data_IF_681837858106
#
_entry.id   IF_681837858106
#
_cell.length_a   1.000
_cell.length_b   1.000
_cell.length_c   1.000
_cell.angle_alpha   90.00
_cell.angle_beta   90.00
_cell.angle_gamma   90.00
#
_symmetry.space_group_name_H-M   'P 1'
#
loop_
_entity.id
_entity.type
_entity.pdbx_description
1 polymer ?
#
# COMPACT_ATOMS: atom_id res chain seq x y z
N UNK A 1 -53.67 -46.81 -18.80
CA UNK A 1 -53.21 -46.26 -19.87
C UNK A 1 -53.17 -44.41 -20.10
N UNK A 2 -52.53 -43.31 -20.44
CA UNK A 2 -51.19 -43.37 -20.82
C UNK A 2 -50.62 -42.19 -19.38
N UNK A 3 -49.08 -42.88 -19.27
CA UNK A 3 -48.06 -41.90 -18.01
C UNK A 3 -47.46 -40.64 -19.13
N UNK A 4 -47.55 -39.91 -19.13
CA UNK A 4 -46.45 -38.90 -19.49
C UNK A 4 -45.87 -38.56 -18.41
N UNK A 5 -44.46 -37.89 -18.66
CA UNK A 5 -43.23 -37.55 -18.02
C UNK A 5 -42.29 -36.80 -18.26
N UNK A 6 -42.08 -35.84 -17.28
CA UNK A 6 -40.99 -35.18 -17.68
C UNK A 6 -41.14 -33.71 -18.02
N UNK A 7 -40.63 -32.69 -18.38
CA UNK A 7 -38.65 -32.63 -17.35
C UNK A 7 -38.82 -31.25 -16.49
N UNK A 8 -37.85 -31.63 -15.63
CA UNK A 8 -37.63 -30.15 -14.87
C UNK A 8 -36.29 -29.45 -15.68
N UNK A 9 -36.39 -27.92 -15.31
CA UNK A 9 -34.71 -27.50 -15.81
C UNK A 9 -34.73 -27.12 -14.66
N UNK A 10 -33.54 -27.15 -14.47
CA UNK A 10 -32.96 -26.49 -12.97
C UNK A 10 -32.25 -24.86 -13.51
N UNK A 11 -31.78 -24.01 -12.33
CA UNK A 11 -31.30 -23.18 -12.23
C UNK A 11 -30.09 -23.12 -13.44
N UNK A 12 -29.87 -22.13 -14.26
CA UNK A 12 -28.92 -21.69 -14.79
C UNK A 12 -28.27 -20.72 -13.52
N UNK A 13 -27.28 -21.35 -12.57
CA UNK A 13 -26.57 -20.33 -11.96
C UNK A 13 -25.44 -20.65 -12.79
N UNK A 14 -25.16 -19.27 -13.27
CA UNK A 14 -24.00 -18.57 -14.45
C UNK A 14 -23.17 -18.35 -13.09
N UNK A 15 -22.03 -19.01 -12.94
CA UNK A 15 -21.29 -18.40 -11.81
C UNK A 15 -20.40 -18.47 -12.56
N UNK A 16 -20.04 -17.36 -12.78
CA UNK A 16 -18.70 -16.50 -13.67
C UNK A 16 -17.46 -17.11 -12.42
N UNK A 17 -16.96 -17.81 -12.91
CA UNK A 17 -15.90 -18.05 -12.42
C UNK A 17 -14.56 -17.22 -12.26
N UNK A 18 -14.31 -16.68 -11.00
CA UNK A 18 -13.37 -15.48 -10.87
C UNK A 18 -11.75 -15.99 -11.25
N UNK A 19 -11.47 -15.00 -12.42
CA UNK A 19 -9.82 -15.88 -12.62
C UNK A 19 -8.93 -14.83 -11.69
N UNK A 20 -7.95 -15.75 -10.98
CA UNK A 20 -6.98 -15.73 -10.07
C UNK A 20 -5.93 -14.87 -10.98
N UNK A 21 -5.05 -14.85 -10.50
CA UNK A 21 -3.24 -14.01 -10.75
C UNK A 21 -3.28 -15.53 -11.86
N UNK A 22 -3.10 -15.37 -12.98
CA UNK A 22 -2.47 -16.84 -14.15
C UNK A 22 -1.31 -16.33 -14.26
N UNK A 23 -0.08 -16.84 -14.63
CA UNK A 23 1.12 -17.14 -15.04
C UNK A 23 1.35 -16.75 -16.53
N UNK A 24 0.67 -15.95 -16.62
CA UNK A 24 0.34 -15.64 -17.95
C UNK A 24 1.24 -14.26 -18.20
N UNK A 25 2.07 -13.57 -19.05
CA UNK A 25 1.64 -11.79 -19.20
C UNK A 25 0.25 -11.25 -19.31
N UNK A 26 -0.21 -10.93 -17.92
CA UNK A 26 -1.18 -9.98 -17.78
C UNK A 26 -1.61 -8.87 -18.87
N UNK A 27 -0.44 -8.63 -19.77
CA UNK A 27 -0.62 -7.99 -21.07
C UNK A 27 -2.03 -7.80 -22.17
N UNK A 28 -2.40 -9.07 -22.16
CA UNK A 28 -3.93 -9.67 -22.82
C UNK A 28 -5.02 -9.00 -21.92
N UNK A 29 -4.74 -9.05 -21.01
CA UNK A 29 -6.16 -8.86 -19.92
C UNK A 29 -6.05 -7.24 -19.56
N UNK A 30 -4.69 -6.75 -19.42
CA UNK A 30 -4.46 -5.36 -19.06
C UNK A 30 -5.76 -3.86 -19.80
N UNK A 31 -6.84 -3.51 -19.19
CA UNK A 31 -7.32 -2.34 -19.81
C UNK A 31 -8.10 -1.74 -19.15
N UNK A 32 -8.44 -0.59 -19.97
CA UNK A 32 -9.11 0.61 -19.32
C UNK A 32 -10.57 -0.21 -18.58
N UNK A 33 -10.90 0.55 -17.03
CA UNK A 33 -11.93 0.49 -17.14
C UNK A 33 -13.06 1.79 -17.27
N UNK A 34 -13.81 1.00 -17.78
CA UNK A 34 -14.86 2.76 -18.18
C UNK A 34 -16.65 2.40 -16.83
N UNK A 35 -16.13 3.26 -15.98
CA UNK A 35 -17.30 3.34 -14.94
C UNK A 35 -16.80 4.53 -14.18
N UNK A 36 -17.89 4.86 -13.10
CA UNK A 36 -17.32 5.89 -12.26
C UNK A 36 -16.58 5.41 -11.32
N UNK A 37 -15.38 6.46 -11.08
CA UNK A 37 -14.78 5.92 -9.30
C UNK A 37 -15.73 6.51 -8.09
N UNK A 38 -15.79 5.63 -7.23
CA UNK A 38 -16.16 5.82 -5.78
C UNK A 38 -15.22 6.62 -4.51
N UNK A 39 -15.30 7.44 -4.27
CA UNK A 39 -14.62 8.06 -2.93
C UNK A 39 -15.48 6.98 -2.06
N UNK A 40 -14.59 6.68 -1.46
CA UNK A 40 -14.90 6.20 -0.15
C UNK A 40 -14.06 6.67 1.41
N UNK A 41 -14.59 5.96 2.60
CA UNK A 41 -13.41 6.22 3.39
C UNK A 41 -13.45 5.44 4.78
N UNK A 42 -12.25 4.93 5.04
CA UNK A 42 -12.66 4.19 6.13
C UNK A 42 -13.70 4.46 7.48
N UNK A 43 -14.37 3.41 7.91
CA UNK A 43 -14.67 3.50 9.74
C UNK A 43 -14.26 3.68 10.53
N UNK A 44 -12.85 3.17 10.57
CA UNK A 44 -12.02 3.02 11.54
C UNK A 44 -10.58 2.79 10.92
N UNK A 45 -9.17 2.71 12.08
CA UNK A 45 -8.00 2.28 11.52
C UNK A 45 -7.61 1.95 12.25
N UNK A 46 -6.56 1.12 12.37
CA UNK A 46 -5.61 1.42 13.13
C UNK A 46 -3.69 0.75 13.26
N UNK A 47 -3.02 1.17 13.87
CA UNK A 47 -1.98 0.57 13.53
C UNK A 47 -1.36 -1.21 13.97
N UNK A 48 -0.98 -1.89 12.99
CA UNK A 48 -0.43 -3.29 13.52
C UNK A 48 0.77 -3.47 13.40
N UNK A 49 1.49 -4.38 13.68
CA UNK A 49 3.11 -4.82 13.49
C UNK A 49 3.06 -6.55 13.17
N UNK A 50 3.48 -6.62 11.83
CA UNK A 50 4.27 -8.79 11.93
C UNK A 50 5.05 -9.12 12.71
N UNK A 51 4.75 -9.49 14.36
CA UNK A 51 5.41 -10.35 15.12
C UNK A 51 5.49 -11.65 15.17
N UNK A 52 6.48 -12.69 14.67
CA UNK A 52 5.97 -13.79 14.07
C UNK A 52 5.24 -14.52 13.41
N UNK A 53 5.09 -13.57 12.08
CA UNK A 53 3.98 -14.03 11.44
C UNK A 53 2.39 -13.70 11.35
N UNK A 54 2.42 -13.16 12.19
CA UNK A 54 1.00 -12.62 13.01
C UNK A 54 0.72 -11.62 13.14
N UNK A 55 0.08 -10.75 12.55
CA UNK A 55 -0.57 -9.49 12.80
C UNK A 55 -1.30 -9.23 14.58
N UNK A 56 -0.05 -8.36 14.85
CA UNK A 56 -0.74 -8.11 16.47
C UNK A 56 -0.66 -5.96 16.35
N UNK A 57 -2.15 -5.62 17.32
CA UNK A 57 -2.34 -4.30 17.36
C UNK A 57 -1.26 -3.59 18.11
N UNK A 58 -0.53 -2.51 17.44
CA UNK A 58 0.22 -1.27 18.02
C UNK A 58 -0.98 -0.34 18.57
N UNK A 59 -1.92 0.03 18.17
CA UNK A 59 -2.81 1.07 18.62
C UNK A 59 -4.34 0.14 18.64
N UNK A 60 -4.88 1.12 19.31
CA UNK A 60 -6.56 0.38 19.55
C UNK A 60 -6.91 0.92 18.09
N UNK A 61 -8.35 0.62 17.69
CA UNK A 61 -9.14 1.10 16.53
C UNK A 61 -9.41 2.66 16.87
N UNK A 62 -8.98 3.24 15.79
CA UNK A 62 -9.78 5.27 15.71
C UNK A 62 -10.72 4.76 15.14
N UNK A 63 -11.69 5.60 15.47
CA UNK A 63 -12.83 5.74 14.25
C UNK A 63 -12.93 6.90 13.78
N UNK A 64 -13.30 7.18 12.67
CA UNK A 64 -13.66 8.79 11.48
C UNK A 64 -14.01 9.18 12.42
N UNK A 65 -15.35 9.65 13.49
CA UNK A 65 -15.08 10.88 14.39
C UNK A 65 -13.91 11.51 14.83
N UNK A 66 -12.85 10.29 15.21
CA UNK A 66 -11.64 11.21 16.01
C UNK A 66 -10.75 11.23 14.56
N UNK A 67 -10.71 11.15 13.76
CA UNK A 67 -9.37 11.39 12.18
C UNK A 67 -10.55 12.13 11.48
N UNK A 68 -10.47 13.51 11.51
CA UNK A 68 -10.63 14.12 9.95
C UNK A 68 -9.21 15.09 9.53
N UNK A 69 -9.39 15.93 8.58
CA UNK A 69 -9.58 15.52 7.43
C UNK A 69 -9.79 13.90 6.65
N UNK A 70 -10.33 13.71 5.44
CA UNK A 70 -9.85 12.53 4.84
C UNK A 70 -9.41 13.08 3.29
N UNK A 71 -7.82 12.91 3.20
CA UNK A 71 -6.90 13.52 2.13
C UNK A 71 -5.74 13.99 3.36
N UNK A 72 -4.58 14.59 2.75
CA UNK A 72 -3.33 15.00 3.70
C UNK A 72 -3.79 15.40 4.68
N UNK A 73 -3.15 15.08 5.95
CA UNK A 73 -3.41 15.36 7.31
C UNK A 73 -3.63 17.03 7.24
N UNK A 74 -1.93 17.81 6.60
CA UNK A 74 -1.71 18.71 7.36
C UNK A 74 -1.10 19.46 5.23
N UNK A 75 -1.92 20.49 5.36
CA UNK A 75 -1.60 21.03 3.58
C UNK A 75 -0.06 21.49 3.37
N UNK A 76 1.10 21.15 4.49
CA UNK A 76 2.13 21.22 4.23
C UNK A 76 3.22 19.85 3.92
N UNK A 77 2.10 19.09 3.80
CA UNK A 77 2.83 17.32 3.38
C UNK A 77 3.15 17.56 2.09
N UNK A 78 4.07 16.88 1.93
CA UNK A 78 5.02 16.38 0.52
C UNK A 78 4.41 15.10 0.07
N UNK A 79 3.85 15.08 -1.31
CA UNK A 79 3.63 13.81 -1.79
C UNK A 79 5.42 13.10 -2.07
N UNK A 80 5.64 11.86 -1.35
CA UNK A 80 6.91 11.58 -1.32
C UNK A 80 6.90 10.37 -2.44
N UNK A 81 5.93 10.00 -3.12
CA UNK A 81 5.51 8.22 -4.02
C UNK A 81 4.45 8.86 -4.47
N UNK A 82 3.75 8.24 -5.85
CA UNK A 82 2.92 8.57 -6.66
C UNK A 82 2.56 7.71 -7.55
N UNK A 83 2.09 6.39 -7.44
CA UNK A 83 1.48 5.38 -8.25
C UNK A 83 -0.28 5.88 -8.87
N UNK A 84 -0.74 6.90 -8.48
CA UNK A 84 -2.09 7.26 -7.98
C UNK A 84 -2.59 8.54 -8.85
N UNK A 85 -2.34 9.35 -8.75
CA UNK A 85 -2.13 10.49 -9.69
C UNK A 85 -2.68 11.49 -8.95
N UNK A 86 -2.12 11.67 -7.98
CA UNK A 86 -2.79 12.43 -6.99
C UNK A 86 -3.27 14.27 -7.06
N UNK A 87 -4.10 14.57 -6.75
CA UNK A 87 -4.14 15.80 -6.30
C UNK A 87 -3.98 16.08 -5.11
N UNK A 88 -3.62 17.55 -4.42
CA UNK A 88 -3.15 18.63 -3.08
C UNK A 88 -4.34 17.75 -1.90
N UNK A 89 -5.54 17.29 -2.52
CA UNK A 89 -6.70 16.80 -1.61
C UNK A 89 -5.99 14.69 -1.16
N UNK A 90 -5.26 14.29 -2.45
CA UNK A 90 -5.42 12.97 -2.08
C UNK A 90 -6.58 12.33 -3.46
N UNK A 91 -7.49 12.86 -3.83
CA UNK A 91 -8.41 12.73 -5.01
C UNK A 91 -7.47 12.49 -6.65
N UNK A 92 -7.84 11.88 -6.95
CA UNK A 92 -7.50 11.14 -8.65
C UNK A 92 -7.93 12.68 -9.49
N UNK A 93 -6.94 12.69 -10.23
CA UNK A 93 -7.11 13.89 -11.32
C UNK A 93 -7.36 14.07 -12.28
N UNK A 94 -8.26 14.95 -13.42
CA UNK A 94 -8.14 14.32 -14.99
C UNK A 94 -7.70 15.52 -16.21
N UNK A 95 -7.44 15.23 -17.75
CA UNK A 95 -8.27 14.18 -18.57
C UNK A 95 -7.71 14.06 -19.14
N UNK A 96 -8.28 13.14 -20.61
CA UNK A 96 -7.76 12.30 -21.64
C UNK A 96 -6.00 11.91 -22.36
N UNK A 97 -5.90 10.78 -22.28
CA UNK A 97 -4.98 10.46 -23.72
C UNK A 97 -3.54 10.82 -23.21
N UNK A 98 -3.35 11.21 -21.72
CA UNK A 98 -1.63 11.29 -21.12
C UNK A 98 -0.70 12.25 -22.38
N UNK A 99 -1.52 13.62 -22.12
CA UNK A 99 -2.14 13.99 -21.37
C UNK A 99 -3.14 15.39 -22.36
N UNK A 100 -4.12 16.43 -21.58
CA UNK A 100 -4.18 16.88 -20.52
C UNK A 100 -4.75 16.52 -19.31
N UNK A 101 -4.17 15.81 -18.39
CA UNK A 101 -4.43 15.43 -17.11
C UNK A 101 -4.87 14.13 -16.69
N UNK A 102 -5.63 13.36 -17.26
CA UNK A 102 -5.59 11.80 -16.72
C UNK A 102 -7.07 11.54 -15.76
N UNK A 103 -8.24 11.71 -16.21
CA UNK A 103 -9.66 11.49 -15.86
C UNK A 103 -9.99 10.86 -14.79
N UNK A 104 -10.51 11.29 -13.39
CA UNK A 104 -10.52 10.79 -12.15
C UNK A 104 -10.79 9.10 -12.16
N UNK A 105 -11.79 8.54 -13.12
CA UNK A 105 -12.70 7.89 -13.10
C UNK A 105 -11.57 6.60 -14.39
N UNK A 106 -11.22 7.35 -15.14
CA UNK A 106 -10.39 6.14 -16.62
C UNK A 106 -8.92 5.96 -15.90
N UNK A 107 -8.86 4.79 -15.00
CA UNK A 107 -7.61 3.92 -14.70
C UNK A 107 -7.53 2.31 -15.12
N UNK A 108 -6.98 2.06 -15.09
CA UNK A 108 -6.63 0.43 -15.70
C UNK A 108 -6.61 -0.63 -14.59
N UNK A 109 -6.94 -1.81 -15.05
CA UNK A 109 -7.15 -3.15 -14.50
C UNK A 109 -7.01 -4.06 -15.09
N UNK A 110 -7.16 -5.58 -14.85
CA UNK A 110 -7.33 -6.44 -15.56
C UNK A 110 -8.75 -7.90 -15.81
N UNK A 111 -9.90 -6.43 -15.35
CA UNK A 111 -11.19 -6.87 -15.83
C UNK A 111 -12.06 -7.52 -14.40
N UNK A 112 -13.34 -7.52 -14.66
CA UNK A 112 -14.13 -7.69 -13.90
C UNK A 112 -13.88 -9.32 -13.68
N UNK A 113 -13.17 -10.43 -14.09
CA UNK A 113 -13.17 -11.70 -13.48
C UNK A 113 -11.67 -11.67 -13.02
N UNK A 114 -10.72 -10.65 -12.92
CA UNK A 114 -9.53 -10.88 -12.13
C UNK A 114 -9.65 -10.75 -10.65
N UNK A 115 -8.52 -11.53 -9.67
CA UNK A 115 -8.74 -11.71 -8.57
C UNK A 115 -7.19 -11.76 -8.03
N UNK A 116 -7.28 -10.59 -7.42
CA UNK A 116 -5.60 -10.52 -6.62
C UNK A 116 -5.36 -9.45 -5.21
N UNK A 117 -6.36 -10.29 -4.49
CA UNK A 117 -6.30 -9.57 -3.06
C UNK A 117 -5.29 -9.51 -2.17
N UNK A 118 -3.90 -9.69 -2.95
CA UNK A 118 -2.46 -9.45 -2.11
C UNK A 118 -1.72 -9.56 -3.21
N UNK A 119 -1.08 -8.16 -2.82
CA UNK A 119 -0.06 -7.92 -3.81
C UNK A 119 1.17 -6.96 -3.26
N UNK A 120 2.06 -6.98 -3.66
CA UNK A 120 3.53 -6.04 -3.82
C UNK A 120 4.05 -5.46 -4.82
N UNK A 121 4.33 -4.09 -4.83
CA UNK A 121 4.74 -2.80 -5.36
C UNK A 121 6.11 -2.52 -5.02
N UNK A 122 7.28 -2.17 -6.18
CA UNK A 122 8.29 -1.62 -5.38
C UNK A 122 8.29 -0.15 -5.33
N UNK A 123 8.84 0.51 -4.43
CA UNK A 123 9.49 1.72 -4.69
C UNK A 123 11.35 1.75 -4.93
N UNK A 124 11.48 2.42 -6.23
CA UNK A 124 12.81 2.46 -6.40
C UNK A 124 13.32 3.29 -5.97
N UNK A 125 12.95 4.58 -5.83
CA UNK A 125 13.07 5.80 -5.37
C UNK A 125 11.65 7.10 -4.52
N UNK A 126 12.11 7.54 -3.64
CA UNK A 126 11.27 8.35 -3.23
C UNK A 126 11.12 9.69 -3.68
N UNK A 127 10.75 10.59 -3.72
CA UNK A 127 10.41 11.86 -4.43
C UNK A 127 11.67 13.00 -3.92
N UNK A 128 12.55 12.52 -2.57
CA UNK A 128 13.71 12.80 -2.23
C UNK A 128 14.99 12.04 -1.25
N UNK A 129 15.72 11.54 -1.56
CA UNK A 129 16.26 10.78 -0.41
C UNK A 129 16.42 11.35 1.16
N UNK A 130 16.05 12.67 1.74
CA UNK A 130 15.58 12.68 3.07
C UNK A 130 14.21 11.91 3.47
N UNK A 131 13.46 11.81 2.82
CA UNK A 131 12.51 11.03 2.99
C UNK A 131 12.52 9.33 3.22
N UNK A 132 13.73 8.91 2.83
CA UNK A 132 13.56 7.31 3.07
C UNK A 132 14.02 7.44 4.68
N UNK A 133 13.28 6.25 5.20
CA UNK A 133 12.86 5.74 6.53
C UNK A 133 12.05 7.31 7.57
N UNK A 134 11.89 8.14 6.45
CA UNK A 134 10.49 8.88 7.53
C UNK A 134 9.32 8.00 7.32
N UNK A 135 8.38 8.92 7.89
CA UNK A 135 6.73 8.69 8.00
C UNK A 135 6.06 9.23 7.03
N UNK A 136 5.42 8.29 6.45
CA UNK A 136 4.04 8.40 5.85
C UNK A 136 2.74 8.74 6.52
N UNK A 137 2.34 10.20 6.71
CA UNK A 137 1.51 10.81 7.19
C UNK A 137 0.23 10.64 7.31
N UNK A 138 0.02 10.36 5.68
CA UNK A 138 -1.16 10.45 4.60
C UNK A 138 -0.81 8.98 3.72
N UNK A 139 -1.73 8.71 3.36
CA UNK A 139 -1.85 7.55 1.93
C UNK A 139 -3.14 7.75 1.56
N UNK A 140 -3.16 7.81 0.08
CA UNK A 140 -4.27 7.31 -1.13
C UNK A 140 -4.06 6.04 -1.42
N UNK A 141 -5.15 5.74 -2.15
CA UNK A 141 -5.12 4.33 -2.98
C UNK A 141 -6.62 4.20 -3.29
N UNK A 142 -6.33 3.24 -4.50
CA UNK A 142 -7.27 2.73 -5.21
C UNK A 142 -7.25 1.16 -5.40
N UNK A 143 -8.84 0.65 -5.55
CA UNK A 143 -8.79 -1.03 -6.00
C UNK A 143 -10.24 -1.04 -6.73
N UNK A 144 -10.42 -1.95 -7.21
CA UNK A 144 -11.25 -2.80 -7.92
C UNK A 144 -12.03 -3.69 -6.85
N UNK A 145 -13.59 -3.57 -6.85
CA UNK A 145 -14.02 -4.37 -5.53
C UNK A 145 -15.61 -5.29 -6.43
N UNK A 146 -15.23 -6.05 -6.77
CA UNK A 146 -16.29 -7.30 -6.93
C UNK A 146 -16.73 -8.30 -6.28
N UNK A 147 -16.07 -8.11 -4.41
CA UNK A 147 -16.29 -9.02 -3.87
C UNK A 147 -17.54 -9.60 -3.36
N UNK A 148 -18.22 -10.74 -3.39
CA UNK A 148 -19.47 -11.77 -3.62
C UNK A 148 -20.11 -11.51 -5.08
N UNK A 149 -19.63 -10.93 -5.82
CA UNK A 149 -20.06 -10.89 -7.19
C UNK A 149 -21.78 -10.17 -7.57
N UNK A 150 -21.49 -9.32 -8.53
CA UNK A 150 -22.58 -8.61 -8.77
C UNK A 150 -23.72 -8.73 -8.39
N UNK A 151 -24.22 -7.28 -7.81
CA UNK A 151 -25.56 -7.18 -7.25
C UNK A 151 -25.10 -7.47 -5.15
N UNK A 152 -23.94 -8.46 -4.86
CA UNK A 152 -23.95 -8.20 -3.34
C UNK A 152 -23.49 -7.26 -2.99
N UNK A 153 -22.77 -7.84 -1.30
CA UNK A 153 -21.83 -6.51 -0.70
C UNK A 153 -21.19 -7.34 0.17
N UNK A 154 -19.80 -6.91 0.43
CA UNK A 154 -18.98 -7.88 1.19
C UNK A 154 -18.40 -6.18 2.51
N UNK A 155 -17.87 -7.24 3.88
CA UNK A 155 -17.50 -5.97 4.15
C UNK A 155 -15.41 -5.96 3.62
N UNK A 156 -15.28 -4.71 3.09
CA UNK A 156 -14.01 -4.02 2.57
C UNK A 156 -12.90 -3.81 3.98
N UNK A 157 -11.83 -4.83 4.15
CA UNK A 157 -10.51 -4.39 5.30
C UNK A 157 -9.50 -4.26 4.25
N UNK A 158 -8.65 -2.95 4.36
CA UNK A 158 -7.46 -2.76 3.36
C UNK A 158 -6.24 -3.05 4.54
N UNK A 159 -5.24 -3.37 4.26
CA UNK A 159 -4.23 -3.98 5.06
C UNK A 159 -2.74 -2.86 3.87
N UNK A 160 -2.14 -2.04 5.03
CA UNK A 160 -1.23 -1.46 3.60
C UNK A 160 0.06 -1.71 4.87
N UNK A 161 1.14 -2.40 4.10
CA UNK A 161 2.42 -2.41 4.83
C UNK A 161 3.42 -1.48 3.44
N UNK A 162 4.72 -1.13 4.54
CA UNK A 162 5.83 -1.30 3.94
C UNK A 162 7.19 -2.12 4.08
N UNK A 163 7.82 -2.62 2.86
CA UNK A 163 9.48 -3.31 3.25
C UNK A 163 10.24 -2.30 2.51
N UNK A 164 11.60 -3.36 3.36
CA UNK A 164 12.60 -2.33 3.40
C UNK A 164 13.43 -3.22 1.71
N UNK A 165 13.14 -4.71 1.72
CA UNK A 165 13.70 -5.56 0.67
C UNK A 165 12.00 -5.37 -0.46
N UNK A 166 12.60 -5.54 -1.32
CA UNK A 166 11.56 -6.19 -2.96
C UNK A 166 12.50 -7.06 -3.41
N UNK A 167 12.26 -8.22 -3.35
CA UNK A 167 13.20 -8.50 -4.58
C UNK A 167 12.51 -8.76 -5.68
N UNK A 168 13.45 -7.65 -6.83
CA UNK A 168 13.49 -7.57 -7.92
C UNK A 168 14.10 -8.11 -9.21
N UNK A 169 14.97 -9.13 -8.61
CA UNK A 169 15.21 -10.40 -9.33
C UNK A 169 14.73 -11.59 -9.99
N UNK A 170 13.39 -11.68 -8.93
CA UNK A 170 12.01 -13.00 -8.88
C UNK A 170 12.94 -14.35 -8.17
N UNK A 171 14.07 -14.27 -7.49
CA UNK A 171 14.63 -15.37 -7.10
C UNK A 171 14.27 -15.76 -5.91
N UNK A 172 13.56 -15.04 -5.03
CA UNK A 172 13.00 -15.24 -3.81
C UNK A 172 11.66 -14.58 -2.91
N UNK A 173 10.77 -15.03 -3.04
CA UNK A 173 10.04 -14.64 -1.74
C UNK A 173 10.57 -13.81 -0.26
N UNK A 174 10.51 -12.46 -0.05
CA UNK A 174 11.17 -11.38 0.81
C UNK A 174 10.16 -10.22 1.49
N UNK A 175 9.03 -10.73 0.44
CA UNK A 175 7.85 -9.32 1.12
C UNK A 175 6.56 -9.89 1.54
N UNK A 176 6.13 -11.50 1.58
CA UNK A 176 5.41 -12.70 2.34
C UNK A 176 5.31 -11.60 3.80
N UNK A 177 4.34 -10.95 4.08
CA UNK A 177 4.29 -10.41 5.58
C UNK A 177 3.39 -11.31 6.45
N UNK A 178 3.10 -12.42 6.08
CA UNK A 178 2.65 -13.55 6.84
C UNK A 178 4.04 -14.77 7.42
N UNK A 179 4.68 -14.43 6.96
CA UNK A 179 6.59 -15.50 7.09
C UNK A 179 7.02 -15.07 8.87
N UNK A 180 6.94 -16.16 8.98
CA UNK A 180 7.39 -16.15 10.44
C UNK A 180 8.90 -15.31 10.92
N UNK A 181 8.81 -15.11 9.56
CA UNK A 181 10.59 -14.69 9.66
C UNK A 181 10.73 -13.18 9.16
N UNK A 182 9.65 -12.68 9.06
CA UNK A 182 9.45 -11.40 9.00
C UNK A 182 8.93 -10.96 10.40
N UNK A 183 9.57 -10.19 11.47
CA UNK A 183 9.22 -10.12 12.71
C UNK A 183 9.64 -8.45 13.39
N UNK A 184 9.28 -8.11 12.23
CA UNK A 184 8.55 -6.29 12.72
C UNK A 184 8.34 -5.09 11.89
N UNK A 185 7.56 -6.31 11.18
CA UNK A 185 7.39 -4.93 9.45
C UNK A 185 5.67 -4.11 10.47
N UNK A 186 6.13 -3.10 10.28
CA UNK A 186 4.70 -1.94 10.41
C UNK A 186 3.76 -1.89 9.62
N UNK A 187 2.21 -1.63 9.60
CA UNK A 187 1.28 -1.40 8.66
C UNK A 187 0.33 -0.74 9.07
N UNK A 188 -0.82 -0.22 8.17
CA UNK A 188 -1.92 0.05 8.78
C UNK A 188 -3.20 -0.79 8.17
N UNK A 189 -4.19 -0.42 9.60
CA UNK A 189 -5.14 -1.58 8.78
C UNK A 189 -6.53 -0.50 8.55
N UNK A 190 -7.41 -0.27 7.16
CA UNK A 190 -8.44 0.14 6.90
C UNK A 190 -9.52 -0.27 6.48
N UNK A 191 -10.54 0.07 7.88
CA UNK A 191 -11.72 -0.75 7.91
C UNK A 191 -13.21 0.01 6.93
N UNK A 192 -13.12 -0.21 5.95
CA UNK A 192 -14.31 0.66 5.44
C UNK A 192 -15.94 -0.04 5.46
N UNK A 193 -16.41 -0.73 6.21
CA UNK A 193 -17.32 -2.33 6.61
C UNK A 193 -17.75 -2.49 4.96
N UNK A 194 -18.94 -2.64 5.27
CA UNK A 194 -19.48 -3.00 3.90
C UNK A 194 -19.72 -2.28 2.66
N UNK A 195 -19.02 -2.60 1.21
CA UNK A 195 -19.28 -2.31 0.48
C UNK A 195 -19.77 -2.89 -0.82
N UNK A 196 -20.16 -2.75 -1.41
CA UNK A 196 -21.35 -3.10 -3.07
C UNK A 196 -20.55 -3.35 -3.87
N UNK A 197 -20.76 -4.50 -4.67
CA UNK A 197 -20.34 -5.05 -5.95
C UNK A 197 -21.61 -4.98 -7.02
N UNK A 198 -21.29 -4.41 -8.00
CA UNK A 198 -22.42 -4.01 -9.34
C UNK A 198 -21.84 -3.54 -10.12
N UNK A 199 -22.78 -4.07 -11.21
CA UNK A 199 -22.32 -3.57 -12.70
C UNK A 199 -22.01 -1.85 -13.05
N UNK A 200 -20.24 -1.86 -13.08
CA UNK A 200 -20.26 -0.13 -12.98
C UNK A 200 -20.18 0.39 -12.20
N UNK A 201 -19.91 -0.63 -11.13
CA UNK A 201 -19.32 -0.15 -9.27
C UNK A 201 -18.24 -1.33 -9.04
N UNK A 202 -17.38 -0.99 -9.28
CA UNK A 202 -15.65 -1.59 -8.58
C UNK A 202 -14.75 -0.70 -8.69
N UNK A 203 -14.68 0.24 -9.60
CA UNK A 203 -13.44 1.47 -9.01
C UNK A 203 -13.53 1.91 -7.75
N UNK A 204 -13.18 2.13 -6.38
CA UNK A 204 -13.16 2.74 -5.27
C UNK A 204 -11.54 3.27 -5.00
N UNK A 205 -11.99 4.41 -4.32
CA UNK A 205 -10.90 5.05 -3.67
C UNK A 205 -10.52 6.11 -2.77
N UNK A 206 -9.54 6.07 -2.08
CA UNK A 206 -10.13 6.55 -0.78
C UNK A 206 -8.65 7.42 -0.56
N UNK A 207 -8.75 8.48 0.31
CA UNK A 207 -7.40 9.02 0.99
C UNK A 207 -7.50 9.10 2.59
N UNK A 208 -6.15 9.07 3.25
CA UNK A 208 -6.33 9.02 4.74
C UNK A 208 -5.56 9.66 5.96
N UNK A 209 -5.86 10.14 6.12
CA UNK A 209 -4.98 10.80 7.63
C UNK A 209 -4.57 10.22 8.37
N UNK A 210 -3.20 9.18 8.59
CA UNK A 210 -2.53 8.76 9.35
C UNK A 210 -1.96 8.95 10.93
N UNK A 211 -2.15 10.33 11.00
CA UNK A 211 -1.79 11.02 12.40
C UNK A 211 -2.13 10.12 13.48
N UNK A 212 -3.54 9.91 13.26
CA UNK A 212 -3.78 9.53 14.61
C UNK A 212 -3.56 8.37 15.19
N UNK A 213 -2.92 7.04 13.92
CA UNK A 213 -2.71 6.27 14.64
C UNK A 213 -0.84 5.88 14.17
N UNK A 214 -0.26 7.11 14.40
CA UNK A 214 1.30 7.39 14.54
C UNK A 214 1.90 6.83 12.57
N UNK A 215 0.93 7.18 11.89
CA UNK A 215 1.61 7.13 10.55
C UNK A 215 1.86 5.79 10.24
N UNK A 216 2.56 5.80 8.59
CA UNK A 216 3.19 4.18 7.82
C UNK A 216 4.29 4.90 8.19
N UNK A 217 5.35 3.75 8.70
CA UNK A 217 6.79 3.95 8.11
C UNK A 217 7.32 3.58 6.52
N UNK A 218 7.77 4.44 6.00
CA UNK A 218 8.28 4.36 4.72
C UNK A 218 10.03 3.08 4.55
N UNK A 219 10.19 2.96 4.00
CA UNK A 219 11.38 2.01 3.72
C UNK A 219 12.71 3.13 3.57
N UNK A 220 13.58 2.72 4.14
CA UNK A 220 14.74 3.43 4.33
C UNK A 220 16.23 3.05 3.86
N UNK A 221 16.07 2.00 3.36
CA UNK A 221 17.68 1.77 2.66
C UNK A 221 17.50 0.76 1.30
N UNK A 222 17.96 1.46 0.07
CA UNK A 222 18.15 1.08 -0.86
C UNK A 222 18.81 -0.48 -0.79
N UNK A 223 18.09 -1.79 -1.57
CA UNK A 223 19.16 -2.93 -1.56
C UNK A 223 20.20 -2.75 -2.36
N UNK A 224 20.91 -3.88 -2.83
CA UNK A 224 22.11 -3.88 -3.96
C UNK A 224 21.60 -3.66 -4.91
N UNK A 225 20.53 -3.41 -5.85
CA UNK A 225 20.21 -3.37 -6.70
C UNK A 225 20.17 -1.82 -6.76
N UNK A 226 20.02 -0.98 -5.76
CA UNK A 226 19.59 0.44 -5.79
C UNK A 226 17.46 0.73 -5.77
N UNK A 227 17.33 0.05 -5.35
CA UNK A 227 15.67 -0.12 -5.20
C UNK A 227 15.14 0.60 -3.73
N UNK A 228 14.75 0.96 -3.20
CA UNK A 228 14.53 1.81 -1.92
C UNK A 228 13.59 0.72 -1.13
N UNK A 229 12.52 -0.26 -1.55
CA UNK A 229 11.91 -1.13 -1.15
C UNK A 229 10.79 -1.50 -1.86
N UNK A 230 9.66 -1.64 -0.68
CA UNK A 230 7.83 -1.44 -1.94
C UNK A 230 7.21 -1.82 -0.79
N UNK A 231 5.97 -1.81 -1.10
CA UNK A 231 4.57 -1.32 -0.21
C UNK A 231 3.43 -2.91 -0.90
N UNK A 232 3.21 -3.26 0.40
CA UNK A 232 2.69 -4.84 0.08
C UNK A 232 0.82 -4.53 0.60
N UNK A 233 -0.56 -4.85 -0.22
CA UNK A 233 -1.19 -4.30 0.38
C UNK A 233 -2.51 -5.75 0.15
N UNK A 234 -3.17 -5.78 0.96
CA UNK A 234 -4.02 -7.17 1.32
C UNK A 234 -5.38 -6.62 1.30
N UNK A 235 -6.24 -6.59 0.56
CA UNK A 235 -7.61 -6.61 0.59
C UNK A 235 -8.62 -7.61 1.07
N UNK A 236 -8.64 -7.71 1.85
CA UNK A 236 -9.45 -8.54 3.41
C UNK A 236 -11.46 -8.04 3.21
N UNK A 237 -11.96 -9.32 3.66
CA UNK A 237 -13.21 -9.40 3.97
C UNK A 237 -13.62 -9.57 5.56
N UNK A 238 -12.44 -9.71 6.38
CA UNK A 238 -12.24 -9.72 7.77
C UNK A 238 -11.16 -9.38 8.40
N UNK A 239 -10.88 -8.93 9.39
CA UNK A 239 -9.65 -8.82 10.06
C UNK A 239 -10.57 -8.87 11.52
N UNK A 240 -9.42 -10.05 12.17
CA UNK A 240 -9.76 -10.29 13.48
C UNK A 240 -8.62 -9.57 14.40
N UNK A 241 -8.21 -8.58 14.82
CA UNK A 241 -7.47 -7.88 15.83
C UNK A 241 -6.74 -8.61 16.93
N UNK A 242 -7.64 -9.80 17.57
CA UNK A 242 -7.46 -10.27 18.81
C UNK A 242 -6.55 -11.81 18.08
N UNK A 243 -6.95 -12.13 17.05
CA UNK A 243 -6.43 -13.47 16.45
C UNK A 243 -5.29 -13.16 15.63
N UNK A 244 -5.07 -11.74 14.99
CA UNK A 244 -4.42 -11.74 13.92
C UNK A 244 -5.12 -12.11 12.53
N UNK A 245 -5.92 -12.77 12.29
CA UNK A 245 -6.29 -13.60 11.44
C UNK A 245 -6.81 -12.00 10.34
N UNK A 246 -6.12 -12.67 9.05
CA UNK A 246 -6.84 -11.67 7.85
C UNK A 246 -7.78 -13.04 7.19
N UNK A 247 -8.94 -12.48 6.33
CA UNK A 247 -9.67 -13.54 5.62
C UNK A 247 -9.81 -12.71 4.15
N UNK A 248 -9.36 -13.19 2.88
CA UNK A 248 -9.48 -12.21 2.33
C UNK A 248 -10.60 -11.77 1.38
N UNK A 249 -10.57 -10.80 0.46
CA UNK A 249 -11.57 -10.28 -0.39
C UNK A 249 -12.20 -11.76 -1.01
N UNK A 250 -12.84 -12.06 -1.37
CA UNK A 250 -14.05 -12.67 -2.13
C UNK A 250 -13.50 -12.59 -4.13
N UNK A 251 -13.13 -11.39 -3.62
CA UNK A 251 -12.96 -10.14 -5.41
C UNK A 251 -12.62 -8.96 -4.85
N UNK A 252 -10.98 -9.15 -5.40
CA UNK A 252 -10.47 -7.71 -4.98
C UNK A 252 -9.16 -7.52 -6.34
N UNK A 253 -8.62 -6.73 -6.43
CA UNK A 253 -7.35 -6.43 -7.63
C UNK A 253 -7.22 -5.06 -7.28
N UNK A 254 -5.76 -4.13 -7.17
CA UNK A 254 -5.32 -3.11 -7.42
C UNK A 254 -5.91 -2.18 -8.88
N UNK A 255 -6.61 -0.77 -8.38
CA UNK A 255 -6.38 -0.43 -9.66
C UNK A 255 -5.01 -0.06 -10.36
N UNK A 256 -4.34 0.68 -11.37
CA UNK A 256 -3.40 0.40 -11.61
C UNK A 256 -3.32 1.84 -12.57
N UNK A 257 -2.09 2.40 -12.24
CA UNK A 257 -1.45 4.15 -12.74
C UNK A 257 0.13 3.76 -12.86
N UNK A 258 1.10 5.04 -13.01
CA UNK A 258 2.06 5.12 -13.53
C UNK A 258 2.57 6.25 -12.71
N UNK A 259 4.15 6.59 -12.13
CA UNK A 259 4.57 7.21 -11.60
C UNK A 259 5.27 7.94 -12.26
N UNK A 260 5.56 7.97 -13.54
CA UNK A 260 6.77 8.31 -14.39
C UNK A 260 5.59 9.45 -14.91
N UNK A 261 4.57 9.80 -15.00
CA UNK A 261 3.72 11.02 -15.46
C UNK A 261 3.71 11.48 -14.12
N UNK A 262 4.01 11.57 -13.22
CA UNK A 262 3.85 12.67 -12.14
C UNK A 262 5.62 12.88 -11.85
N UNK A 263 6.52 11.89 -11.65
CA UNK A 263 7.87 12.37 -11.53
C UNK A 263 7.76 12.33 -10.06
N UNK A 264 7.13 11.72 -9.28
CA UNK A 264 7.42 11.60 -7.99
C UNK A 264 7.59 10.54 -7.14
N UNK A 265 8.66 10.42 -7.62
CA UNK A 265 9.75 8.96 -6.91
C UNK A 265 9.68 8.61 -8.58
N UNK A 266 10.37 7.14 -8.63
CA UNK A 266 10.48 6.31 -9.58
C UNK A 266 10.32 4.32 -9.00
N UNK A 267 9.42 3.57 -9.66
CA UNK A 267 9.22 2.12 -9.60
C UNK A 267 10.07 1.63 -10.84
N UNK A 268 10.69 0.17 -10.28
CA UNK A 268 11.26 -0.95 -11.75
C UNK A 268 9.94 -1.44 -12.28
N UNK A 269 9.63 -1.99 -13.26
CA UNK A 269 8.92 -2.81 -13.73
C UNK A 269 8.06 -4.15 -12.78
N UNK A 270 8.67 -4.22 -11.74
CA UNK A 270 8.10 -5.47 -11.33
C UNK A 270 6.80 -5.19 -10.31
N UNK A 271 5.93 -6.27 -10.25
CA UNK A 271 5.14 -6.28 -9.10
C UNK A 271 4.99 -7.54 -8.84
N UNK A 272 4.57 -8.09 -7.73
CA UNK A 272 4.09 -9.68 -7.35
C UNK A 272 2.50 -9.34 -6.95
N UNK A 273 2.14 -10.32 -7.67
CA UNK A 273 0.56 -10.71 -7.16
C UNK A 273 0.17 -12.16 -7.49
N UNK A 274 -0.60 -12.59 -5.93
CA UNK A 274 -1.09 -13.78 -5.47
C UNK A 274 -1.75 -14.63 -6.48
N UNK A 275 -1.68 -15.60 -6.58
CA UNK A 275 -1.60 -16.53 -7.68
C UNK A 275 -3.04 -17.61 -7.10
N UNK A 276 -2.64 -17.73 -5.41
CA UNK A 276 -3.46 -18.92 -5.14
C UNK A 276 -3.74 -18.40 -3.66
N UNK A 277 -4.95 -17.28 -3.90
CA UNK A 277 -5.20 -16.71 -2.36
C UNK A 277 -6.19 -17.30 -1.62
N UNK A 278 -5.62 -18.65 -1.12
CA UNK A 278 -5.79 -19.54 -0.07
C UNK A 278 -4.10 -19.56 0.50
N UNK A 279 -3.28 -19.18 0.40
CA UNK A 279 -1.90 -19.53 1.16
C UNK A 279 -1.05 -18.30 1.68
N UNK A 280 -1.29 -17.02 0.95
CA UNK A 280 -1.16 -15.45 1.57
C UNK A 280 0.35 -15.60 1.22
N UNK A 281 1.03 -16.09 -0.29
CA UNK A 281 2.28 -16.00 -0.30
C UNK A 281 2.76 -15.29 -1.51
N UNK A 282 3.75 -15.07 -2.17
CA UNK A 282 4.38 -14.70 -2.79
C UNK A 282 5.87 -15.23 -3.67
N UNK A 283 5.56 -16.69 -4.11
CA UNK A 283 6.09 -17.34 -4.74
C UNK A 283 6.96 -17.55 -5.91
N UNK A 284 8.01 -17.91 -6.03
CA UNK A 284 8.71 -17.35 -7.27
C UNK A 284 8.05 -17.47 -8.96
N UNK A 285 6.85 -17.79 -8.70
CA UNK A 285 5.90 -17.79 -10.21
C UNK A 285 5.85 -16.21 -10.03
N UNK A 286 5.22 -15.94 -8.89
CA UNK A 286 4.07 -14.65 -8.82
C UNK A 286 4.62 -13.21 -9.30
N UNK A 287 6.14 -13.35 -9.50
CA UNK A 287 6.89 -12.36 -9.92
C UNK A 287 6.67 -11.93 -11.68
N UNK A 288 5.45 -10.68 -11.63
CA UNK A 288 5.66 -10.01 -12.98
C UNK A 288 6.27 -8.76 -13.39
N UNK A 289 6.12 -8.59 -14.78
CA UNK A 289 6.55 -7.34 -15.47
C UNK A 289 5.67 -6.96 -15.83
N UNK A 290 5.46 -5.24 -15.08
CA UNK A 290 4.26 -4.29 -15.41
C UNK A 290 4.81 -3.06 -16.94
N UNK A 291 6.02 -3.12 -17.11
CA UNK A 291 6.24 -3.14 -18.28
C UNK A 291 5.11 -2.82 -19.80
N UNK A 292 4.30 -1.79 -19.99
CA UNK A 292 3.52 -1.59 -20.44
C UNK A 292 3.52 -0.35 -21.67
N UNK A 293 4.16 -0.56 -22.58
CA UNK A 293 4.53 0.84 -24.03
C UNK A 293 3.03 0.90 -24.73
N UNK A 294 3.55 2.13 -24.91
CA UNK A 294 2.31 2.72 -25.77
C UNK A 294 0.86 2.79 -25.30
N UNK A 295 0.36 2.20 -24.29
CA UNK A 295 -1.04 2.34 -23.81
C UNK A 295 -1.16 4.43 -23.83
N UNK A 296 -0.36 4.94 -23.27
CA UNK A 296 -0.47 6.71 -23.01
C UNK A 296 0.12 7.03 -24.75
N UNK A 297 -0.96 7.06 -25.92
CA UNK A 297 -0.56 7.69 -26.89
C UNK A 297 0.35 9.16 -27.43
N UNK A 298 0.45 10.05 -26.38
CA UNK A 298 0.96 11.01 -26.18
C UNK A 298 2.15 11.06 -25.65
N UNK A 299 2.36 10.16 -24.90
CA UNK A 299 3.85 9.79 -23.88
C UNK A 299 4.05 8.39 -24.27
N UNK A 300 4.90 8.31 -25.33
CA UNK A 300 5.31 6.93 -25.10
C UNK A 300 6.89 6.43 -24.60
N UNK A 301 6.93 6.79 -23.90
CA UNK A 301 7.98 7.02 -22.35
C UNK A 301 7.48 6.73 -21.31
N UNK A 302 6.00 6.67 -21.24
CA UNK A 302 5.18 5.88 -20.10
C UNK A 302 5.07 4.43 -20.36
N UNK A 303 6.14 3.89 -19.71
CA UNK A 303 6.52 2.09 -19.91
C UNK A 303 6.02 1.52 -18.32
N UNK A 304 5.91 2.28 -16.97
CA UNK A 304 6.09 1.44 -16.00
C UNK A 304 4.89 1.89 -15.29
N UNK A 305 3.99 0.59 -14.80
CA UNK A 305 2.32 0.99 -13.92
C UNK A 305 2.54 -0.22 -13.38
N UNK A 306 1.55 0.39 -12.10
CA UNK A 306 1.79 -0.73 -10.69
C UNK A 306 0.41 -0.41 -9.48
N UNK A 307 0.21 -0.92 -8.63
CA UNK A 307 -0.66 -0.56 -7.89
C UNK A 307 -1.29 0.94 -7.61
N UNK A 308 -2.37 1.45 -7.54
CA UNK A 308 -2.41 2.79 -7.07
C UNK A 308 -2.24 3.24 -5.97
N UNK A 309 -0.97 3.67 -5.36
CA UNK A 309 -0.96 3.80 -4.22
C UNK A 309 -0.46 5.35 -4.30
N UNK A 310 -0.46 5.91 -3.13
CA UNK A 310 0.35 7.38 -3.11
C UNK A 310 0.26 7.44 -1.71
N UNK A 311 1.59 8.22 -1.25
CA UNK A 311 2.25 8.60 0.27
C UNK A 311 2.86 9.75 0.21
N UNK A 312 2.09 10.32 1.45
CA UNK A 312 2.49 12.25 1.88
C UNK A 312 3.20 12.04 2.98
N UNK A 313 4.61 12.53 3.32
CA UNK A 313 5.47 12.28 4.52
C UNK A 313 5.70 13.88 4.80
N UNK A 314 5.45 14.75 5.83
CA UNK A 314 5.65 15.75 6.31
C UNK A 314 7.13 16.21 5.87
N UNK A 315 7.18 17.66 5.72
CA UNK A 315 8.40 18.21 4.81
C UNK A 315 9.69 18.16 6.19
N UNK A 316 10.63 17.24 5.86
CA UNK A 316 12.00 16.94 6.49
C UNK A 316 12.02 18.08 7.73
N UNK A 317 11.19 17.72 9.00
CA UNK A 317 11.11 17.79 10.43
C UNK A 317 11.59 16.50 10.65
N UNK A 318 12.48 16.45 11.57
CA UNK A 318 12.87 15.24 12.44
C UNK A 318 11.67 14.17 12.58
N UNK A 319 12.27 12.85 12.71
CA UNK A 319 11.14 11.98 13.06
C UNK A 319 11.71 11.51 14.48
N UNK A 320 10.83 11.87 15.26
CA UNK A 320 11.26 11.58 16.86
C UNK A 320 11.51 9.63 16.82
N UNK A 321 12.40 9.43 17.05
CA UNK A 321 13.03 7.95 16.68
C UNK A 321 13.55 7.47 17.91
N UNK A 322 13.11 8.00 19.42
CA UNK A 322 13.01 7.80 20.62
C UNK A 322 14.72 7.11 20.93
N UNK A 323 15.57 7.91 20.12
CA UNK A 323 16.86 7.42 19.92
C UNK A 323 17.51 6.46 19.52
N UNK A 324 16.71 5.73 18.35
CA UNK A 324 17.20 4.33 17.49
C UNK A 324 17.76 5.52 16.41
N UNK A 325 18.45 5.66 16.26
CA UNK A 325 19.29 6.27 15.31
C UNK A 325 19.53 6.30 14.01
N UNK A 326 19.73 4.28 14.25
CA UNK A 326 20.12 4.02 12.82
C UNK A 326 18.78 3.28 12.32
N UNK A 327 18.02 2.90 13.16
CA UNK A 327 16.54 1.99 12.90
C UNK A 327 16.83 0.72 13.13
N UNK A 328 17.54 0.46 13.36
CA UNK A 328 18.43 -0.97 13.38
C UNK A 328 17.04 -2.06 15.06
N UNK A 329 16.50 -1.33 15.04
CA UNK A 329 15.32 -1.37 16.18
C UNK A 329 16.13 -1.78 18.00
N UNK A 330 17.16 -1.15 17.85
CA UNK A 330 18.19 -1.34 19.48
C UNK A 330 18.23 0.13 19.89
N UNK A 331 18.69 0.78 20.75
CA UNK A 331 18.96 1.41 21.23
C UNK A 331 20.66 1.73 21.84
N UNK A 332 21.79 2.06 21.29
CA UNK A 332 22.72 1.38 21.86
C UNK A 332 23.58 2.54 21.54
N UNK A 333 25.09 1.99 21.69
CA UNK A 333 26.26 2.51 21.58
C UNK A 333 26.34 3.33 20.10
N UNK A 334 25.89 2.31 18.89
CA UNK A 334 25.95 3.02 17.96
C UNK A 334 25.01 4.55 17.26
N UNK A 335 23.54 4.89 17.75
CA UNK A 335 23.35 5.67 18.58
C UNK A 335 23.50 6.68 18.76
N UNK A 336 24.24 6.53 20.38
CA UNK A 336 24.92 7.66 20.80
C UNK A 336 26.08 8.70 19.95
N UNK A 337 26.54 7.54 19.41
CA UNK A 337 27.89 8.00 18.75
C UNK A 337 27.36 8.58 17.42
N UNK A 338 25.99 8.32 16.64
CA UNK A 338 25.16 8.85 15.53
C UNK A 338 25.41 10.18 16.00
N UNK A 339 24.62 10.63 17.08
CA UNK A 339 24.20 11.82 17.44
C UNK A 339 25.52 12.79 18.42
N UNK A 340 26.59 12.06 18.88
CA UNK A 340 27.59 12.74 19.37
C UNK A 340 28.29 13.36 18.18
N UNK A 341 28.30 12.68 17.00
CA UNK A 341 29.32 13.42 15.56
C UNK A 341 28.34 14.27 15.32
N UNK A 342 26.84 14.12 14.73
CA UNK A 342 26.24 15.30 14.46
C UNK A 342 26.07 16.62 15.82
N UNK A 343 26.40 16.25 16.41
CA UNK A 343 26.02 17.51 17.90
C UNK A 343 26.31 18.66 17.39
N UNK A 344 25.81 19.48 17.47
CA UNK A 344 25.94 21.16 17.35
C UNK A 344 24.99 21.42 15.43
N UNK A 345 24.54 20.02 14.98
CA UNK A 345 24.03 20.02 13.61
C UNK A 345 22.80 20.50 13.73
N UNK A 346 22.26 20.30 12.42
CA UNK A 346 20.55 20.71 11.95
C UNK A 346 19.83 19.61 11.50
N UNK A 347 18.73 19.63 12.03
CA UNK A 347 17.59 18.12 12.12
C UNK A 347 18.66 16.65 11.23
N UNK A 348 18.46 15.81 11.04
CA UNK A 348 18.48 14.30 10.73
C UNK A 348 17.83 13.77 11.60
N UNK A 349 18.41 12.56 11.77
CA UNK A 349 17.94 11.28 12.25
C UNK A 349 18.81 11.48 14.40
N UNK A 350 19.41 12.34 13.84
CA UNK A 350 20.08 12.93 15.34
C UNK A 350 19.79 13.78 15.93
N UNK A 351 19.12 14.61 14.96
CA UNK A 351 17.79 15.48 16.02
C UNK A 351 16.87 14.31 16.06
N UNK A 352 16.78 13.67 17.21
CA UNK A 352 16.16 12.86 17.88
C UNK A 352 14.40 13.60 18.63
N UNK A 353 14.39 14.84 18.76
CA UNK A 353 13.57 15.56 19.65
C UNK A 353 12.54 15.98 18.48
N UNK A 354 13.35 16.99 17.65
CA UNK A 354 12.91 17.36 16.52
C UNK A 354 12.19 18.72 16.67
N UNK A 355 13.28 19.27 17.66
CA UNK A 355 13.43 20.79 17.55
C UNK A 355 14.38 21.63 16.58
N UNK A 356 15.10 20.68 15.79
CA UNK A 356 15.89 21.07 14.15
C UNK A 356 17.18 21.41 14.79
N UNK A 357 17.97 21.18 15.73
CA UNK A 357 19.35 21.22 16.45
C UNK A 357 19.76 20.04 17.12
N UNK A 358 20.74 19.64 16.39
CA UNK A 358 21.37 18.36 17.25
C UNK A 358 22.00 18.73 18.68
N UNK A 359 21.45 18.63 19.53
CA UNK A 359 21.96 19.11 21.53
C UNK A 359 22.09 18.20 22.08
N UNK A 360 21.75 18.81 23.53
CA UNK A 360 22.12 17.85 24.56
C UNK A 360 20.44 17.19 25.04
N UNK A 361 19.56 17.77 24.43
CA UNK A 361 18.30 17.07 24.46
C UNK A 361 18.05 15.56 23.93
N UNK A 362 18.54 15.71 22.37
CA UNK A 362 18.98 14.70 21.89
C UNK A 362 19.79 13.73 22.10
N UNK A 363 20.72 13.82 22.77
CA UNK A 363 21.57 13.08 23.44
C UNK A 363 20.91 12.65 24.73
N UNK A 364 19.89 13.29 25.84
CA UNK A 364 19.45 12.54 26.58
C UNK A 364 18.03 11.93 26.15
N UNK A 365 17.96 11.77 24.94
CA UNK A 365 16.39 11.13 24.38
C UNK A 365 17.16 9.41 24.13
N UNK A 366 18.34 9.33 23.39
CA UNK A 366 19.13 8.23 23.21
C UNK A 366 19.42 7.42 24.63
N UNK A 367 20.36 9.05 25.54
CA UNK A 367 20.33 8.08 26.75
C UNK A 367 19.57 7.67 28.07
N UNK A 368 17.73 8.06 27.90
CA UNK A 368 17.11 7.77 28.88
C UNK A 368 15.98 5.91 27.88
N UNK A 369 16.12 5.87 26.58
CA UNK A 369 16.19 4.68 25.75
C UNK A 369 16.81 3.65 25.81
N UNK A 370 18.63 3.84 26.27
CA UNK A 370 19.62 3.20 25.82
C UNK A 370 19.36 1.86 26.68
N UNK A 371 19.58 0.88 25.87
CA UNK A 371 19.03 -0.79 26.27
C UNK A 371 17.37 -1.15 25.85
N UNK A 372 17.12 -0.29 24.88
CA UNK A 372 15.44 -0.84 24.75
C UNK A 372 15.30 -1.11 22.96
N UNK A 373 14.69 -2.24 22.80
CA UNK A 373 14.25 -2.79 21.51
C UNK A 373 15.32 -4.24 21.69
N UNK A 374 16.38 -4.09 21.92
CA UNK A 374 17.27 -5.29 22.72
C UNK A 374 16.91 -6.39 22.54
#
# INVERSE_FOLDING_TARGET
MRRTMFWVFTAATLTLGMAFADGKPHKSSFQRYEGPAISVRPQRMMKVRVENGRLVPVTPWVQVGDFAPAGPCDPNEVLVWDHFGADANGNPTGGENCNSLFAPDERYYFGDAYNNPYYANDIETLVDSQYNGGVATSLAHAWFWNAGGQGNSQNCVVLVFTVEDLDTTCATDVHDIFEATNSAIEGVVLDYGSLPSSIGLGYYSDAVCLNPIGGLQLPSQPDSNGVLGGYVVVYASAFDSTTGTVTPAAGAQPMLWSPEITGIGTSTPKQWDDDDPVDYNHGTGECYNYAYNGLCQNMTNVTIWGGMMAFWASTGGCQSNNGDVNSDGCVDDADLLSVLFAFGGTGGAEDTNCDGVVDDADLLTVLFNFGAGC
#
